data_IF_129493914692
#
_entry.id   IF_129493914692
#
_cell.length_a   1.000
_cell.length_b   1.000
_cell.length_c   1.000
_cell.angle_alpha   90.00
_cell.angle_beta   90.00
_cell.angle_gamma   90.00
#
_symmetry.space_group_name_H-M   'P 1'
#
loop_
_entity.id
_entity.type
_entity.pdbx_description
1 polymer ?
#
# COMPACT_ATOMS: atom_id res chain seq x y z
N UNK A 1 -16.97 -14.29 -0.73
CA UNK A 1 -16.55 -13.98 -0.02
C UNK A 1 -14.47 -13.59 -0.55
N UNK A 2 -14.35 -12.47 -0.16
CA UNK A 2 -13.05 -11.94 -0.78
C UNK A 2 -11.67 -12.45 0.71
N UNK A 3 -12.00 -13.83 0.72
CA UNK A 3 -10.67 -14.22 1.56
C UNK A 3 -9.64 -15.09 0.88
N UNK A 4 -8.36 -14.52 0.82
CA UNK A 4 -7.06 -15.35 0.24
C UNK A 4 -6.58 -16.06 1.26
N UNK A 5 -6.11 -17.67 1.35
CA UNK A 5 -5.20 -17.81 2.00
C UNK A 5 -3.53 -17.02 2.37
N UNK A 6 -3.51 -17.18 3.45
CA UNK A 6 -1.58 -16.97 3.59
C UNK A 6 -0.74 -17.48 2.52
N UNK A 7 -0.07 -16.69 1.73
CA UNK A 7 1.36 -17.20 1.42
C UNK A 7 2.18 -17.34 2.15
N UNK A 8 3.20 -19.05 1.57
CA UNK A 8 3.92 -19.19 2.56
C UNK A 8 5.13 -18.02 2.42
N UNK A 9 5.57 -17.97 3.72
CA UNK A 9 6.76 -17.14 4.12
C UNK A 9 7.95 -18.32 4.80
N UNK A 10 9.34 -18.06 3.99
CA UNK A 10 10.54 -18.51 5.13
C UNK A 10 10.38 -17.49 6.31
N UNK A 11 11.64 -18.54 7.25
CA UNK A 11 11.98 -17.81 8.51
C UNK A 11 12.49 -16.20 8.64
N UNK A 12 13.18 -16.12 7.42
CA UNK A 12 13.82 -14.81 7.21
C UNK A 12 12.40 -13.73 6.83
N UNK A 13 11.99 -13.87 5.87
CA UNK A 13 10.69 -13.29 5.47
C UNK A 13 9.75 -12.88 6.74
N UNK A 14 9.51 -13.80 7.52
CA UNK A 14 8.42 -14.23 8.79
C UNK A 14 9.33 -12.77 9.91
N UNK A 15 10.20 -12.89 10.00
CA UNK A 15 10.96 -11.94 11.15
C UNK A 15 10.79 -10.11 10.59
N UNK A 16 11.23 -10.15 9.03
CA UNK A 16 11.08 -9.44 8.71
C UNK A 16 9.40 -8.57 8.58
N UNK A 17 8.59 -10.04 8.48
CA UNK A 17 7.20 -9.19 8.27
C UNK A 17 6.56 -8.98 9.39
N UNK A 18 6.85 -9.36 10.75
CA UNK A 18 6.70 -9.15 12.35
C UNK A 18 7.29 -7.71 12.52
N UNK A 19 9.08 -7.58 12.27
CA UNK A 19 8.89 -6.26 12.20
C UNK A 19 8.26 -4.84 11.94
N UNK A 20 8.36 -5.13 10.60
CA UNK A 20 7.82 -3.71 9.90
C UNK A 20 5.86 -4.17 10.50
N UNK A 21 5.19 -4.96 10.79
CA UNK A 21 4.07 -5.22 11.53
C UNK A 21 4.06 -4.26 12.78
N UNK A 22 5.01 -4.89 13.89
CA UNK A 22 5.18 -4.01 14.71
C UNK A 22 5.08 -2.58 15.02
N UNK A 23 6.11 -1.98 13.60
CA UNK A 23 6.36 -0.91 13.58
C UNK A 23 5.12 -0.10 13.06
N UNK A 24 4.34 -0.55 12.56
CA UNK A 24 3.14 -0.23 12.32
C UNK A 24 2.10 -0.14 12.86
N UNK A 25 2.17 -0.95 13.58
CA UNK A 25 0.95 -1.01 15.07
C UNK A 25 1.82 0.46 16.15
N UNK A 26 2.93 0.31 16.24
CA UNK A 26 3.03 1.44 17.44
C UNK A 26 2.77 2.93 16.56
N UNK A 27 3.20 2.93 15.24
CA UNK A 27 2.76 4.36 14.03
C UNK A 27 0.83 4.36 14.21
N UNK A 28 0.69 3.45 15.17
CA UNK A 28 -0.95 3.49 14.70
C UNK A 28 -1.99 3.02 12.98
N UNK A 29 -0.78 3.05 12.39
CA UNK A 29 -1.21 3.06 11.13
C UNK A 29 -2.23 1.69 10.80
N UNK A 30 -2.36 0.79 11.72
CA UNK A 30 -2.86 -0.71 11.87
C UNK A 30 -3.76 -1.04 13.09
N UNK A 31 -4.43 -1.75 13.14
CA UNK A 31 -5.39 -2.31 14.60
C UNK A 31 -5.39 -3.80 14.43
N UNK A 32 -5.20 -4.66 16.04
CA UNK A 32 -5.74 -5.71 16.01
C UNK A 32 -6.77 -5.89 15.87
N UNK A 33 -7.66 -6.53 15.32
CA UNK A 33 -8.96 -7.01 15.31
C UNK A 33 -9.54 -7.78 15.98
N UNK A 34 -10.50 -7.57 16.94
CA UNK A 34 -11.06 -8.42 17.91
C UNK A 34 -11.66 -9.86 16.92
N UNK A 35 -11.55 -10.83 18.37
CA UNK A 35 -12.41 -12.10 17.77
C UNK A 35 -13.49 -12.14 17.73
N UNK A 36 -14.47 -11.00 18.03
CA UNK A 36 -16.16 -10.88 17.95
C UNK A 36 -16.41 -10.04 16.32
N UNK A 37 -15.38 -9.29 15.68
CA UNK A 37 -14.73 -8.30 14.89
C UNK A 37 -15.61 -9.19 13.53
N UNK A 38 -16.75 -8.91 12.41
CA UNK A 38 -17.14 -9.62 11.30
C UNK A 38 -16.02 -8.72 10.55
N UNK A 39 -14.69 -9.89 10.24
CA UNK A 39 -13.98 -9.11 8.79
C UNK A 39 -14.65 -9.59 7.77
N UNK A 40 -15.12 -8.60 7.03
CA UNK A 40 -15.38 -8.77 5.52
C UNK A 40 -15.15 -9.14 4.28
N UNK A 41 -13.76 -8.70 4.67
CA UNK A 41 -12.54 -9.49 3.38
C UNK A 41 -10.95 -9.43 4.07
N UNK A 42 -10.34 -10.25 3.65
CA UNK A 42 -8.48 -10.47 4.22
C UNK A 42 -8.41 -10.38 3.12
N UNK A 43 -6.93 -9.38 3.13
CA UNK A 43 -6.22 -9.47 2.06
C UNK A 43 -4.60 -9.90 2.85
N UNK A 44 -3.80 -10.89 2.01
CA UNK A 44 -2.29 -11.07 2.54
C UNK A 44 -1.54 -10.37 2.04
N UNK A 45 -0.72 -10.00 3.18
CA UNK A 45 0.53 -9.14 2.63
C UNK A 45 1.54 -10.05 2.21
N UNK A 46 2.57 -9.47 1.24
CA UNK A 46 3.49 -9.81 0.86
C UNK A 46 4.75 -9.15 0.68
N UNK A 47 6.04 -9.34 1.12
CA UNK A 47 7.36 -8.83 1.05
C UNK A 47 7.51 -8.67 -0.04
N UNK A 48 7.90 -7.66 -0.91
CA UNK A 48 9.23 -7.37 -1.91
C UNK A 48 10.40 -7.05 -1.53
N UNK A 49 11.70 -7.62 -2.02
CA UNK A 49 12.58 -7.03 -1.44
C UNK A 49 13.32 -6.09 -3.49
N UNK A 50 13.66 -5.29 -2.27
CA UNK A 50 13.92 -3.88 -3.73
C UNK A 50 15.34 -3.15 -3.12
N UNK A 51 16.48 -3.34 -3.71
CA UNK A 51 17.76 -2.60 -3.47
C UNK A 51 18.05 -2.84 -2.05
N UNK A 52 17.73 -4.15 -1.96
CA UNK A 52 18.16 -4.90 -0.12
C UNK A 52 17.07 -4.25 1.15
N UNK A 53 16.23 -3.47 0.66
CA UNK A 53 14.99 -3.29 1.19
C UNK A 53 13.62 -3.76 1.16
N UNK A 54 13.14 -4.69 2.30
CA UNK A 54 12.10 -5.27 2.54
C UNK A 54 11.04 -4.24 2.35
N UNK A 55 9.96 -4.60 1.81
CA UNK A 55 8.58 -3.89 2.06
C UNK A 55 7.60 -4.36 2.35
N UNK A 56 6.72 -4.32 3.06
CA UNK A 56 5.21 -5.01 3.35
C UNK A 56 4.03 -4.41 2.12
N UNK A 57 3.44 -5.42 1.08
CA UNK A 57 3.12 -4.84 0.31
C UNK A 57 1.61 -5.81 0.35
N UNK A 58 -0.01 -5.13 0.10
CA UNK A 58 -0.97 -6.16 0.45
C UNK A 58 -1.61 -6.24 -0.69
N UNK A 59 -1.85 -7.32 -0.99
CA UNK A 59 -2.59 -7.86 -2.40
C UNK A 59 -3.72 -7.72 -2.28
N UNK A 60 -4.49 -6.11 -2.91
CA UNK A 60 -5.17 -5.79 -3.18
C UNK A 60 -5.88 -5.83 -4.58
N UNK A 61 -5.68 -7.68 -5.39
CA UNK A 61 -5.85 -7.52 -6.55
C UNK A 61 -7.73 -8.04 -6.47
N UNK A 62 -7.89 -8.63 -5.78
CA UNK A 62 -9.02 -9.07 -5.49
C UNK A 62 -10.15 -7.99 -5.18
N UNK A 63 -9.53 -6.70 -4.19
CA UNK A 63 -10.57 -5.94 -3.74
C UNK A 63 -10.49 -5.14 -4.76
N UNK A 64 -9.59 -4.82 -5.64
CA UNK A 64 -9.65 -4.13 -6.97
C UNK A 64 -10.35 -4.03 -7.40
N UNK A 65 -11.53 -5.23 -7.76
CA UNK A 65 -12.33 -5.25 -8.61
C UNK A 65 -13.49 -5.54 -7.96
N UNK A 66 -13.73 -4.92 -7.04
CA UNK A 66 -14.95 -4.83 -6.22
C UNK A 66 -15.58 -3.14 -6.49
N UNK A 67 -15.09 -2.20 -5.96
CA UNK A 67 -14.97 -0.86 -5.90
C UNK A 67 -15.23 -0.46 -7.82
N UNK A 68 -16.50 0.34 -7.49
CA UNK A 68 -16.67 0.96 -8.79
C UNK A 68 -15.54 2.48 -8.42
N UNK A 69 -14.40 2.43 -8.98
CA UNK A 69 -13.12 2.58 -9.51
C UNK A 69 -13.94 5.15 -9.31
N UNK A 70 -13.49 5.47 -8.24
CA UNK A 70 -13.73 7.17 -8.21
C UNK A 70 -12.50 7.57 -9.16
N UNK A 71 -12.78 7.72 -10.25
CA UNK A 71 -11.85 8.22 -11.24
C UNK A 71 -11.84 9.96 -10.86
N UNK A 72 -11.22 10.28 -9.96
CA UNK A 72 -10.81 11.85 -10.20
C UNK A 72 -9.80 12.55 -11.65
N UNK A 73 -10.45 13.07 -12.48
CA UNK A 73 -9.94 13.48 -13.49
C UNK A 73 -8.39 14.01 -12.98
N UNK A 74 -7.46 13.03 -13.27
CA UNK A 74 -6.08 13.35 -13.54
C UNK A 74 -6.13 14.55 -14.81
N UNK A 75 -5.56 15.15 -14.31
CA UNK A 75 -5.02 16.15 -15.97
C UNK A 75 -3.84 15.32 -16.26
N UNK A 76 -4.59 14.80 -17.61
CA UNK A 76 -3.71 14.30 -18.87
C UNK A 76 -2.99 15.02 -19.99
N UNK A 77 -2.28 15.82 -19.67
CA UNK A 77 -1.76 16.75 -20.53
C UNK A 77 -0.49 17.44 -20.22
N UNK A 78 0.18 17.70 -21.79
CA UNK A 78 1.58 18.79 -21.72
C UNK A 78 1.07 19.93 -21.04
N UNK A 79 -0.18 20.54 -21.00
CA UNK A 79 -0.46 21.97 -21.14
C UNK A 79 -0.29 21.85 -19.76
N UNK A 80 0.00 21.35 -18.51
CA UNK A 80 0.42 21.52 -17.23
C UNK A 80 2.10 21.64 -17.08
N UNK A 81 2.70 20.93 -18.08
CA UNK A 81 4.18 21.24 -17.98
C UNK A 81 4.70 22.12 -18.45
N UNK A 82 3.88 23.23 -19.67
CA UNK A 82 4.07 23.82 -20.30
C UNK A 82 3.70 25.23 -19.56
N UNK A 83 3.30 25.03 -17.93
CA UNK A 83 3.30 26.33 -16.95
C UNK A 83 4.58 25.89 -16.22
N UNK A 84 5.01 24.55 -16.33
CA UNK A 84 6.28 24.33 -15.21
C UNK A 84 7.32 25.03 -16.18
N UNK A 85 7.66 24.47 -17.33
CA UNK A 85 8.56 25.08 -18.48
C UNK A 85 9.03 27.26 -18.23
N UNK A 86 7.58 27.30 -17.85
CA UNK A 86 7.71 28.91 -18.10
C UNK A 86 8.22 29.28 -16.78
N UNK A 87 8.03 28.58 -15.39
CA UNK A 87 8.40 29.20 -14.25
C UNK A 87 9.42 29.38 -13.95
N UNK A 88 10.24 30.69 -13.40
CA UNK A 88 11.11 31.23 -13.03
C UNK A 88 11.50 30.44 -11.74
N UNK A 89 11.33 29.50 -11.09
CA UNK A 89 11.61 29.03 -9.81
C UNK A 89 10.55 27.97 -9.37
N UNK A 90 11.11 26.81 -9.58
CA UNK A 90 10.27 25.11 -9.51
C UNK A 90 10.79 25.09 -7.75
N UNK A 91 9.70 24.72 -6.74
CA UNK A 91 9.95 23.99 -5.60
C UNK A 91 9.21 23.11 -5.58
N UNK A 92 9.59 21.68 -5.85
CA UNK A 92 8.73 20.48 -5.00
C UNK A 92 9.36 20.09 -3.74
N UNK A 93 7.97 20.05 -3.39
CA UNK A 93 7.65 19.49 -1.94
C UNK A 93 7.57 17.90 -2.06
N UNK A 94 8.00 17.16 -1.50
CA UNK A 94 7.96 15.68 -1.18
C UNK A 94 7.26 15.64 0.30
N UNK A 95 6.11 15.80 0.47
CA UNK A 95 5.27 15.70 2.17
C UNK A 95 5.94 14.21 2.54
#
# INVERSE_FOLDING_TARGET
MLRRPLYPAILETRKEIEKNINELLDMDFIGKIGHNEIVESTTPVLITCHYGKYRLCGDFRALNNYPKAARYPIPRGPHELYKLEKARFIRKMDS
#
